data_IF_501667776902
#
_entry.id   IF_501667776902
#
_cell.length_a   1.000
_cell.length_b   1.000
_cell.length_c   1.000
_cell.angle_alpha   90.00
_cell.angle_beta   90.00
_cell.angle_gamma   90.00
#
_symmetry.space_group_name_H-M   'P 1'
#
loop_
_entity.id
_entity.type
_entity.pdbx_description
1 polymer ?
#
# COMPACT_ATOMS: atom_id res chain seq x y z
N UNK A 1 -14.63 7.38 -3.71
CA UNK A 1 -15.42 6.81 -2.17
C UNK A 1 -14.81 8.03 -1.55
N UNK A 2 -15.52 8.57 -0.64
CA UNK A 2 -14.73 9.70 0.37
C UNK A 2 -14.21 8.28 1.24
N UNK A 3 -12.86 8.50 1.76
CA UNK A 3 -12.37 8.12 2.34
C UNK A 3 -12.31 8.28 3.92
N UNK A 4 -12.92 9.36 4.20
CA UNK A 4 -13.36 9.80 5.42
C UNK A 4 -14.41 9.20 6.04
N UNK A 5 -15.82 8.47 5.19
CA UNK A 5 -17.15 8.17 5.29
C UNK A 5 -16.34 6.67 5.55
N UNK A 6 -16.16 5.81 4.22
CA UNK A 6 -16.01 4.14 4.53
C UNK A 6 -14.78 3.76 4.66
N UNK A 7 -13.72 4.15 5.02
CA UNK A 7 -12.41 3.92 5.37
C UNK A 7 -11.44 3.10 4.24
N UNK A 8 -10.57 2.37 4.54
CA UNK A 8 -9.82 1.38 3.22
C UNK A 8 -9.78 -0.07 3.45
N UNK A 9 -9.96 -0.96 2.57
CA UNK A 9 -9.83 -1.82 2.51
C UNK A 9 -8.10 -2.26 3.18
N UNK A 10 -8.87 -3.81 4.35
CA UNK A 10 -7.45 -4.10 5.07
C UNK A 10 -6.84 -5.24 4.32
N UNK A 11 -5.08 -4.81 3.76
CA UNK A 11 -4.77 -6.23 3.28
C UNK A 11 -3.36 -6.25 3.70
N UNK A 12 -2.73 -7.16 2.86
CA UNK A 12 -1.36 -7.74 3.30
C UNK A 12 -0.37 -7.91 1.98
N UNK A 13 0.32 -7.61 1.17
CA UNK A 13 1.20 -7.38 0.40
C UNK A 13 1.63 -9.68 0.45
N UNK A 14 1.34 -10.45 -0.04
CA UNK A 14 1.94 -11.97 -0.14
C UNK A 14 3.28 -12.43 -0.38
N UNK A 15 3.67 -11.32 -1.45
CA UNK A 15 4.81 -11.96 -2.02
C UNK A 15 5.92 -10.74 -1.69
N UNK A 16 7.37 -10.41 -1.86
CA UNK A 16 8.29 -9.87 -2.22
C UNK A 16 7.77 -9.55 -3.82
N UNK A 17 7.61 -7.96 -3.93
CA UNK A 17 7.58 -6.95 -5.26
C UNK A 17 8.95 -7.87 -6.20
N UNK A 18 8.50 -7.72 -7.51
CA UNK A 18 9.05 -7.89 -8.51
C UNK A 18 10.53 -7.19 -8.45
N UNK A 19 11.50 -7.08 -8.59
CA UNK A 19 13.47 -6.14 -8.41
C UNK A 19 12.80 -5.33 -9.76
N UNK A 20 12.21 -6.48 -10.72
CA UNK A 20 12.23 -6.04 -12.12
C UNK A 20 11.28 -5.70 -12.85
N UNK A 21 10.95 -4.52 -13.82
CA UNK A 21 9.59 -3.90 -13.84
C UNK A 21 9.41 -4.81 -14.73
N UNK A 22 7.53 -4.65 -14.79
CA UNK A 22 6.51 -5.52 -15.43
C UNK A 22 6.82 -5.16 -17.04
N UNK A 23 6.84 -6.50 -18.14
CA UNK A 23 6.69 -6.01 -19.73
C UNK A 23 5.38 -5.65 -19.78
N UNK A 24 5.14 -4.66 -20.76
CA UNK A 24 3.34 -3.89 -21.01
C UNK A 24 3.45 -5.64 -21.64
N UNK A 25 3.88 -6.76 -22.33
CA UNK A 25 3.15 -7.62 -23.20
C UNK A 25 2.77 -8.50 -21.67
N UNK A 26 3.24 -8.66 -20.48
CA UNK A 26 2.89 -9.32 -19.39
C UNK A 26 1.10 -8.67 -18.78
N UNK A 27 1.86 -7.64 -18.62
CA UNK A 27 0.96 -7.03 -18.28
C UNK A 27 -0.25 -6.75 -18.90
N UNK A 28 -0.40 -6.65 -20.11
CA UNK A 28 -1.61 -6.96 -21.13
C UNK A 28 -2.30 -8.18 -20.97
N UNK A 29 -1.43 -9.29 -20.69
CA UNK A 29 -2.07 -10.72 -20.43
C UNK A 29 -2.97 -11.00 -19.51
N UNK A 30 -2.27 -10.37 -18.33
CA UNK A 30 -2.70 -10.59 -17.01
C UNK A 30 -4.21 -9.75 -16.59
N UNK A 31 -4.13 -8.56 -17.19
CA UNK A 31 -4.92 -7.12 -17.21
C UNK A 31 -6.32 -7.97 -18.52
N UNK A 32 -5.41 -7.96 -19.54
CA UNK A 32 -6.64 -8.48 -20.75
C UNK A 32 -7.23 -7.28 -21.54
N UNK A 33 -6.41 -6.00 -21.08
CA UNK A 33 -7.14 -4.58 -21.56
C UNK A 33 -6.08 -3.79 -22.18
N UNK A 34 -5.91 -3.63 -23.01
CA UNK A 34 -4.45 -2.84 -23.21
C UNK A 34 -4.44 -1.34 -22.98
N UNK A 35 -5.41 -0.51 -23.29
CA UNK A 35 -6.11 0.91 -22.78
C UNK A 35 -5.83 0.93 -20.90
N UNK A 36 -6.18 0.18 -20.32
CA UNK A 36 -5.75 -0.39 -19.08
C UNK A 36 -4.56 -0.14 -18.67
N UNK A 37 -3.71 -0.75 -19.45
CA UNK A 37 -2.18 -1.09 -18.74
C UNK A 37 -1.55 0.40 -20.06
N UNK A 38 -1.86 0.54 -20.47
CA UNK A 38 -1.63 2.11 -21.15
C UNK A 38 -1.85 2.96 -20.06
N UNK A 39 -2.72 3.11 -19.78
CA UNK A 39 -3.32 4.17 -18.49
C UNK A 39 -2.35 3.74 -16.58
N UNK A 40 -2.12 2.84 -16.70
CA UNK A 40 -1.65 2.06 -15.71
C UNK A 40 -0.13 2.38 -15.18
N UNK A 41 0.47 2.19 -16.61
CA UNK A 41 1.91 2.05 -17.23
C UNK A 41 2.50 3.17 -17.76
N UNK A 42 1.68 4.46 -17.36
CA UNK A 42 2.16 5.52 -18.00
C UNK A 42 3.12 6.31 -17.86
N UNK A 43 3.63 6.36 -16.11
CA UNK A 43 4.59 6.87 -15.83
C UNK A 43 5.99 6.42 -15.36
N UNK A 44 6.01 5.03 -16.10
CA UNK A 44 7.64 4.57 -16.09
C UNK A 44 7.22 3.39 -15.21
N UNK A 45 8.56 2.96 -15.11
CA UNK A 45 8.82 1.04 -14.69
C UNK A 45 7.75 0.69 -13.89
N UNK A 46 6.69 0.34 -14.36
CA UNK A 46 5.50 -0.84 -13.24
C UNK A 46 5.88 -1.73 -12.46
N UNK A 47 5.77 -1.95 -11.09
CA UNK A 47 6.81 -3.06 -10.39
C UNK A 47 5.26 -3.89 -10.26
N UNK A 48 4.93 -5.07 -10.28
CA UNK A 48 3.77 -5.66 -10.10
C UNK A 48 3.80 -6.20 -8.49
N UNK A 49 2.28 -5.68 -7.89
CA UNK A 49 2.51 -6.86 -6.68
C UNK A 49 1.30 -7.52 -6.29
N UNK A 50 1.56 -8.60 -6.02
CA UNK A 50 0.32 -9.42 -5.20
C UNK A 50 0.01 -9.25 -3.71
N UNK A 51 -1.36 -8.65 -3.40
CA UNK A 51 -1.59 -8.23 -1.76
C UNK A 51 -2.74 -9.33 -1.59
N UNK A 52 -2.79 -9.45 -0.94
CA UNK A 52 -4.64 -10.06 -0.25
C UNK A 52 -4.73 -9.44 0.56
N UNK A 53 -6.24 -9.59 0.49
CA UNK A 53 -7.26 -8.70 0.91
C UNK A 53 -8.08 -9.65 2.40
N UNK A 54 -8.07 -8.44 3.51
CA UNK A 54 -8.71 -10.01 4.46
C UNK A 54 -10.11 -9.88 4.31
N UNK A 55 -10.58 -11.13 4.70
CA UNK A 55 -12.22 -11.21 4.32
C UNK A 55 -13.19 -10.87 5.60
N UNK A 56 -14.46 -10.06 5.46
CA UNK A 56 -14.91 -10.25 6.26
C UNK A 56 -16.44 -10.78 6.35
N UNK A 57 -16.91 -11.95 6.79
CA UNK A 57 -17.91 -12.77 6.84
C UNK A 57 -19.46 -12.45 7.51
N UNK A 58 -18.95 -11.83 8.17
CA UNK A 58 -19.90 -11.18 9.30
C UNK A 58 -21.30 -10.53 8.22
N UNK A 59 -22.24 -11.30 8.99
CA UNK A 59 -23.74 -10.05 7.98
C UNK A 59 -23.72 -8.89 8.03
N UNK A 60 -23.15 -7.84 8.76
CA UNK A 60 -23.44 -6.04 8.35
C UNK A 60 -21.46 -6.38 7.60
N UNK A 61 -21.16 -6.88 6.91
CA UNK A 61 -20.37 -6.78 5.63
C UNK A 61 -20.70 -7.02 4.46
N UNK A 62 -21.29 -5.73 3.35
CA UNK A 62 -22.30 -6.31 2.34
C UNK A 62 -21.15 -6.08 1.30
N UNK A 63 -19.81 -5.80 1.32
CA UNK A 63 -18.55 -6.01 0.57
C UNK A 63 -17.95 -7.24 0.57
N UNK A 64 -18.03 -8.22 1.55
CA UNK A 64 -17.05 -9.25 2.35
C UNK A 64 -15.78 -8.88 2.44
N UNK A 65 -15.28 -7.83 2.67
CA UNK A 65 -13.80 -7.57 3.20
C UNK A 65 -14.05 -7.04 4.36
N UNK A 66 -12.37 -7.26 5.10
CA UNK A 66 -12.23 -6.03 5.89
C UNK A 66 -11.98 -4.48 5.59
N UNK A 67 -13.05 -3.32 6.27
CA UNK A 67 -12.77 -2.23 6.17
C UNK A 67 -11.53 -1.81 7.64
N UNK A 68 -11.64 -0.76 7.20
CA UNK A 68 -10.35 0.24 8.31
C UNK A 68 -11.97 1.21 9.30
N UNK A 69 -13.04 1.11 8.37
CA UNK A 69 -14.62 1.66 9.14
C UNK A 69 -15.48 1.15 8.75
N UNK A 70 -16.46 1.40 8.09
CA UNK A 70 -18.19 0.82 8.23
C UNK A 70 -17.87 0.23 6.19
N UNK A 71 -16.66 0.60 5.93
CA UNK A 71 -17.14 -0.11 4.33
C UNK A 71 -18.74 0.72 3.69
N UNK A 72 -17.99 0.60 2.42
CA UNK A 72 -19.48 1.05 1.41
C UNK A 72 -20.14 -0.42 1.24
N UNK A 73 -21.47 0.19 1.27
CA UNK A 73 -22.62 -1.33 0.52
C UNK A 73 -22.83 -1.40 -0.94
N UNK A 74 -21.37 -1.84 -1.21
CA UNK A 74 -21.19 -2.35 -2.64
C UNK A 74 -20.46 -3.03 -2.73
N UNK A 75 -20.44 -4.24 -3.59
CA UNK A 75 -19.63 -5.40 -3.90
C UNK A 75 -18.78 -5.15 -4.62
N UNK A 76 -17.47 -5.92 -4.88
CA UNK A 76 -16.31 -5.59 -5.82
C UNK A 76 -16.33 -6.66 -6.33
N UNK A 77 -16.05 -6.83 -8.00
CA UNK A 77 -15.66 -7.75 -9.20
C UNK A 77 -14.44 -7.62 -9.19
N UNK A 78 -14.04 -8.88 -9.59
CA UNK A 78 -12.33 -9.27 -10.34
C UNK A 78 -12.78 -7.75 -11.65
N UNK A 79 -11.22 -7.10 -11.79
CA UNK A 79 -11.07 -6.28 -12.86
C UNK A 79 -11.68 -4.50 -12.22
N UNK A 80 -11.74 -4.53 -10.74
CA UNK A 80 -12.33 -2.98 -10.53
C UNK A 80 -11.51 -2.59 -10.12
N UNK A 81 -10.23 -1.67 -11.35
CA UNK A 81 -9.33 -0.62 -10.53
C UNK A 81 -9.73 0.49 -9.48
N UNK A 82 -8.62 0.55 -9.07
CA UNK A 82 -8.70 1.41 -7.61
C UNK A 82 -7.51 1.84 -7.27
N UNK A 83 -7.10 3.02 -6.49
CA UNK A 83 -6.14 3.28 -6.24
C UNK A 83 -6.10 2.69 -4.56
N UNK A 84 -4.35 2.01 -5.02
CA UNK A 84 -4.05 1.49 -3.44
C UNK A 84 -3.05 2.32 -3.05
N UNK A 85 -2.74 2.11 -1.65
CA UNK A 85 -1.74 2.93 -0.67
C UNK A 85 -1.01 1.46 -0.35
N UNK A 86 0.14 1.12 -0.15
CA UNK A 86 0.94 0.29 0.81
C UNK A 86 2.33 1.36 1.41
N UNK A 87 2.32 0.27 2.70
CA UNK A 87 3.12 0.63 3.37
C UNK A 87 4.81 0.48 3.55
N UNK A 88 5.45 0.98 2.87
CA UNK A 88 6.98 0.26 2.58
C UNK A 88 7.86 0.17 3.47
N UNK A 89 7.69 0.93 4.92
CA UNK A 89 8.04 1.32 6.08
C UNK A 89 7.68 1.64 7.52
N UNK A 90 7.53 1.16 8.26
CA UNK A 90 6.58 1.14 9.54
C UNK A 90 7.93 1.61 10.48
N UNK A 91 8.04 2.91 11.03
CA UNK A 91 9.43 3.66 12.16
C UNK A 91 8.54 3.58 13.52
N UNK A 92 9.19 3.21 14.39
CA UNK A 92 8.77 3.15 15.71
C UNK A 92 8.90 4.90 16.26
N UNK A 93 7.99 5.65 16.65
CA UNK A 93 7.92 6.81 17.19
C UNK A 93 9.32 7.15 18.26
N UNK A 94 9.73 6.14 19.09
CA UNK A 94 11.06 5.90 20.10
C UNK A 94 12.11 6.13 19.26
N UNK A 95 12.33 5.66 18.42
CA UNK A 95 13.24 5.78 17.63
C UNK A 95 13.96 7.16 16.83
N UNK A 96 12.84 8.29 17.05
CA UNK A 96 13.27 9.53 16.86
C UNK A 96 13.71 10.18 18.61
N UNK A 97 13.16 9.18 19.65
CA UNK A 97 13.84 10.28 20.82
C UNK A 97 14.92 9.42 21.59
N UNK A 98 15.84 8.78 21.58
CA UNK A 98 17.07 8.05 21.70
C UNK A 98 17.75 9.24 21.20
N UNK A 99 17.99 9.17 19.92
CA UNK A 99 19.07 10.12 19.60
C UNK A 99 19.09 11.23 19.94
N UNK A 100 17.80 12.38 20.37
CA UNK A 100 17.24 13.58 21.15
C UNK A 100 17.99 13.16 22.73
N UNK A 101 17.67 12.34 23.17
CA UNK A 101 18.11 11.86 24.50
C UNK A 101 19.66 11.71 24.84
N UNK A 102 19.99 11.30 23.85
CA UNK A 102 21.53 11.16 23.69
C UNK A 102 22.53 11.92 23.72
N UNK A 103 21.73 13.08 22.56
CA UNK A 103 22.51 14.64 22.07
C UNK A 103 22.47 15.30 23.69
N UNK A 104 21.29 14.93 24.72
CA UNK A 104 21.51 16.13 25.82
C UNK A 104 22.23 15.37 26.45
N UNK A 105 22.23 14.05 26.94
CA UNK A 105 23.22 13.46 28.00
C UNK A 105 24.53 13.71 27.60
N UNK A 106 25.16 13.38 26.71
CA UNK A 106 26.11 12.92 26.01
C UNK A 106 26.93 14.55 25.25
N UNK A 107 26.40 15.48 25.35
CA UNK A 107 26.65 16.94 25.16
C UNK A 107 27.76 17.35 23.59
N UNK A 108 27.86 16.22 22.89
CA UNK A 108 29.02 16.30 22.08
C UNK A 108 28.50 16.27 20.51
N UNK A 109 28.77 16.81 19.50
CA UNK A 109 28.73 16.86 18.08
C UNK A 109 28.83 16.05 17.53
N UNK A 110 28.34 15.17 17.40
CA UNK A 110 28.38 14.16 16.53
C UNK A 110 27.73 13.97 15.03
N UNK A 111 29.00 13.90 13.93
CA UNK A 111 28.55 14.18 12.72
C UNK A 111 27.40 12.99 11.97
N UNK A 112 27.09 12.18 12.56
CA UNK A 112 26.01 11.20 12.09
C UNK A 112 24.87 11.27 12.12
N UNK A 113 24.56 12.36 12.03
CA UNK A 113 22.97 12.62 11.31
C UNK A 113 22.57 12.07 10.16
N UNK A 114 21.43 11.04 9.91
CA UNK A 114 21.16 10.19 8.44
C UNK A 114 20.78 11.45 7.72
N UNK A 115 21.66 12.08 6.68
CA UNK A 115 20.86 13.30 6.06
C UNK A 115 19.79 12.66 5.03
N UNK A 116 18.74 13.69 5.27
CA UNK A 116 17.25 13.19 5.15
C UNK A 116 17.40 13.90 3.70
#
# INVERSE_FOLDING_TARGET
IERERFGSIVGFVEKEPSVFPMTRQGAINDIGSEEIVETLMSSGGAIEVEAKLETDLSPESISGFKWTSRGPDQKFSAGTTTTVRVIVEQRRPITYVIPMLKAWIFGGKDDSAPQI
#
